data_IF_332939136613
#
_entry.id   IF_332939136613
#
_cell.length_a   1.000
_cell.length_b   1.000
_cell.length_c   1.000
_cell.angle_alpha   90.00
_cell.angle_beta   90.00
_cell.angle_gamma   90.00
#
_symmetry.space_group_name_H-M   'P 1'
#
loop_
_entity.id
_entity.type
_entity.pdbx_description
1 polymer ?
#
# COMPACT_ATOMS: atom_id res chain seq x y z
N UNK A 1 10.64 -12.14 -9.15
CA UNK A 1 9.54 -11.33 -9.18
C UNK A 1 9.22 -10.74 -7.78
N UNK A 2 8.88 -9.24 -7.80
CA UNK A 2 8.95 -8.33 -6.06
C UNK A 2 7.56 -9.16 -6.46
N UNK A 3 7.42 -9.63 -5.03
CA UNK A 3 5.73 -9.74 -4.63
C UNK A 3 5.63 -8.46 -3.27
N UNK A 4 4.34 -8.15 -3.92
CA UNK A 4 3.78 -6.84 -3.30
C UNK A 4 2.93 -7.25 -1.81
N UNK A 5 2.86 -6.62 -0.65
CA UNK A 5 1.54 -6.54 0.24
C UNK A 5 0.20 -6.17 -0.34
N UNK A 6 -0.61 -6.59 0.06
CA UNK A 6 -2.00 -6.01 0.29
C UNK A 6 -3.32 -6.21 1.21
N UNK A 7 -3.57 -4.72 1.59
CA UNK A 7 -4.76 -5.10 2.36
C UNK A 7 -5.78 -4.87 2.05
N UNK A 8 -6.78 -6.32 2.21
CA UNK A 8 -8.07 -6.36 1.65
C UNK A 8 -9.02 -5.77 2.78
N UNK A 9 -10.37 -5.24 3.01
CA UNK A 9 -10.67 -4.91 3.50
C UNK A 9 -12.63 -5.40 3.27
N UNK A 10 -13.54 -5.81 3.64
CA UNK A 10 -14.53 -5.95 3.24
C UNK A 10 -15.58 -5.60 4.68
N UNK A 11 -16.73 -4.67 3.96
CA UNK A 11 -17.17 -3.85 4.99
C UNK A 11 -18.97 -4.23 5.01
N UNK A 12 -19.39 -4.16 6.47
CA UNK A 12 -20.71 -4.26 6.32
C UNK A 12 -21.71 -3.31 5.44
N UNK A 13 -22.82 -3.92 5.10
CA UNK A 13 -23.82 -2.99 4.05
C UNK A 13 -23.35 -2.11 3.24
N UNK A 14 -22.25 -2.72 2.89
CA UNK A 14 -21.50 -2.16 1.18
C UNK A 14 -22.75 -1.93 0.03
N UNK A 15 -22.81 -1.07 0.05
CA UNK A 15 -23.69 -0.35 -1.37
C UNK A 15 -23.31 0.73 -1.99
N UNK A 16 -23.82 1.27 -3.47
CA UNK A 16 -23.46 2.69 -4.13
C UNK A 16 -23.80 3.74 -2.94
N UNK A 17 -24.84 3.38 -2.37
CA UNK A 17 -25.57 4.42 -0.93
C UNK A 17 -24.67 4.63 -0.23
N UNK A 18 -23.91 3.48 0.33
CA UNK A 18 -23.20 3.77 1.67
C UNK A 18 -21.24 3.63 0.84
N UNK A 19 -20.78 3.58 -0.11
CA UNK A 19 -19.78 3.85 -0.78
C UNK A 19 -19.06 4.92 -0.22
N UNK A 20 -19.90 6.31 -0.81
CA UNK A 20 -18.71 7.46 -0.02
C UNK A 20 -18.61 7.97 1.36
N UNK A 21 -19.46 7.34 2.28
CA UNK A 21 -19.58 7.70 3.63
C UNK A 21 -18.22 6.92 3.98
N UNK A 22 -18.26 5.59 3.47
CA UNK A 22 -17.05 4.20 3.79
C UNK A 22 -15.90 4.64 3.68
N UNK A 23 -15.81 5.28 2.29
CA UNK A 23 -14.05 5.79 1.50
C UNK A 23 -13.66 6.75 2.06
N UNK A 24 -14.44 7.70 2.39
CA UNK A 24 -14.22 8.93 3.36
C UNK A 24 -13.17 8.04 4.56
N UNK A 25 -14.06 7.41 4.92
CA UNK A 25 -13.46 6.70 6.48
C UNK A 25 -12.30 5.92 6.07
N UNK A 26 -12.35 5.28 5.22
CA UNK A 26 -10.97 4.57 4.99
C UNK A 26 -10.08 5.61 4.78
N UNK A 27 -10.24 6.50 3.43
CA UNK A 27 -8.89 7.37 2.90
C UNK A 27 -8.25 8.49 4.09
N UNK A 28 -9.43 8.51 5.42
CA UNK A 28 -8.83 9.31 6.17
C UNK A 28 -7.88 8.24 7.34
N UNK A 29 -8.02 7.18 7.77
CA UNK A 29 -7.01 5.82 7.85
C UNK A 29 -5.75 5.65 7.33
N UNK A 30 -5.12 6.40 6.23
CA UNK A 30 -4.40 6.27 5.10
C UNK A 30 -3.00 6.93 6.01
N UNK A 31 -2.02 6.15 6.55
CA UNK A 31 -0.48 6.18 7.08
C UNK A 31 -0.20 7.03 6.13
N UNK A 32 -0.75 8.82 5.77
CA UNK A 32 0.40 9.34 4.47
C UNK A 32 1.66 9.61 5.50
N UNK A 33 2.52 10.09 4.19
CA UNK A 33 3.74 9.96 4.48
C UNK A 33 4.23 11.78 5.52
N UNK A 34 4.99 11.29 6.30
CA UNK A 34 5.66 13.03 6.94
C UNK A 34 6.11 13.98 6.21
N UNK A 35 6.43 13.25 5.24
CA UNK A 35 7.39 13.96 4.27
C UNK A 35 6.32 14.76 3.07
N UNK A 36 5.02 14.16 2.59
CA UNK A 36 4.51 14.74 1.73
C UNK A 36 2.94 15.21 2.32
N UNK A 37 2.60 14.37 3.28
CA UNK A 37 1.33 14.57 4.26
C UNK A 37 -0.21 14.83 3.14
N UNK A 38 0.11 14.26 2.00
CA UNK A 38 -1.08 14.42 0.53
C UNK A 38 -1.26 13.01 0.33
N UNK A 39 -2.66 13.78 -0.43
CA UNK A 39 -2.45 12.45 -1.73
C UNK A 39 -2.56 12.48 -2.88
N UNK A 40 -1.80 12.07 -4.01
CA UNK A 40 -1.23 12.48 -5.58
C UNK A 40 -1.49 12.49 -6.52
N UNK A 41 -2.71 11.31 -6.32
CA UNK A 41 -3.37 11.05 -7.47
C UNK A 41 -5.05 10.37 -7.43
N UNK A 42 -6.19 10.98 -7.84
CA UNK A 42 -7.62 10.17 -8.20
C UNK A 42 -7.72 9.98 -9.21
N UNK A 43 -8.00 8.36 -9.45
CA UNK A 43 -8.26 7.76 -10.81
C UNK A 43 -9.50 7.45 -10.72
N UNK A 44 -10.58 7.12 -11.31
CA UNK A 44 -11.69 6.48 -11.94
C UNK A 44 -11.69 5.39 -12.97
N UNK A 45 -12.53 4.71 -13.03
CA UNK A 45 -12.75 3.74 -13.77
C UNK A 45 -13.83 3.03 -13.78
N UNK A 46 -14.86 2.67 -14.99
CA UNK A 46 -15.47 2.48 -15.08
C UNK A 46 -15.85 1.02 -15.94
N UNK A 47 -16.45 -0.27 -15.41
CA UNK A 47 -16.97 -1.26 -15.91
C UNK A 47 -15.95 -2.38 -15.27
N UNK A 48 -14.95 -1.89 -16.16
CA UNK A 48 -13.64 -3.06 -15.75
C UNK A 48 -12.16 -1.93 -15.71
N UNK A 49 -11.28 -2.64 -15.66
CA UNK A 49 -9.27 -2.34 -15.55
C UNK A 49 -9.31 -2.08 -17.26
N UNK A 50 -9.68 -2.52 -17.79
CA UNK A 50 -9.31 -2.54 -19.48
C UNK A 50 -9.99 -0.88 -20.12
N UNK A 51 -10.68 -1.08 -19.47
CA UNK A 51 -11.52 0.33 -19.82
C UNK A 51 -10.62 1.65 -19.84
N UNK A 52 -10.92 2.62 -20.83
CA UNK A 52 -10.38 4.20 -20.02
C UNK A 52 -10.44 4.27 -18.91
N UNK A 53 -9.65 5.30 -17.64
CA UNK A 53 -10.31 5.90 -17.05
C UNK A 53 -11.85 7.02 -17.58
N UNK A 54 -12.04 7.58 -16.26
CA UNK A 54 -13.74 7.98 -16.48
C UNK A 54 -12.79 9.43 -16.11
N UNK A 55 -11.95 9.15 -15.67
CA UNK A 55 -11.36 10.89 -14.35
C UNK A 55 -10.42 10.47 -14.70
N UNK A 56 -8.84 11.33 -13.99
CA UNK A 56 -7.68 11.57 -13.77
C UNK A 56 -7.45 12.78 -13.47
N UNK A 57 -7.20 12.67 -12.27
CA UNK A 57 -7.18 13.66 -11.48
C UNK A 57 -5.46 14.14 -10.40
N UNK A 58 -4.64 14.96 -10.77
CA UNK A 58 -3.36 15.52 -10.52
C UNK A 58 -3.70 15.83 -9.07
N UNK A 59 -3.00 15.34 -7.72
CA UNK A 59 -3.42 16.36 -6.68
C UNK A 59 -2.40 16.93 -5.97
N UNK A 60 -1.05 15.95 -6.37
CA UNK A 60 0.45 16.58 -5.88
C UNK A 60 0.48 18.34 -5.82
N UNK A 61 0.77 18.62 -4.66
CA UNK A 61 0.71 20.18 -4.34
C UNK A 61 -0.33 20.82 -4.10
N UNK A 62 -1.74 20.32 -3.92
CA UNK A 62 -2.81 20.69 -4.15
C UNK A 62 -3.32 21.01 -2.96
N UNK A 63 -2.77 19.61 -1.89
CA UNK A 63 -3.31 19.32 -0.29
C UNK A 63 -4.16 18.93 0.11
N UNK A 64 -5.12 18.32 -0.79
CA UNK A 64 -6.60 18.19 -0.75
C UNK A 64 -6.08 16.96 0.52
N UNK A 65 -6.96 16.57 1.42
CA UNK A 65 -7.06 15.76 2.56
C UNK A 65 -8.40 14.64 1.80
N UNK A 66 -8.67 13.81 3.00
CA UNK A 66 -9.02 12.62 2.32
C UNK A 66 -10.92 12.83 2.01
N UNK A 67 -11.58 14.44 2.73
CA UNK A 67 -13.11 14.59 2.31
C UNK A 67 -13.05 15.15 0.83
N UNK A 68 -11.56 16.05 0.52
CA UNK A 68 -11.68 16.62 -0.66
C UNK A 68 -11.45 15.92 -1.70
N UNK A 69 -10.70 15.00 -1.55
CA UNK A 69 -10.70 13.63 -2.60
C UNK A 69 -11.80 12.93 -2.98
N UNK A 70 -12.45 12.34 -2.05
CA UNK A 70 -13.45 11.69 -1.98
C UNK A 70 -15.15 12.44 -2.41
N UNK A 71 -15.00 14.28 -2.62
CA UNK A 71 -15.75 14.97 -2.98
C UNK A 71 -15.71 14.76 -4.90
N UNK A 72 -14.35 14.96 -5.03
CA UNK A 72 -14.09 14.83 -6.41
C UNK A 72 -14.87 13.20 -6.68
N UNK A 73 -14.39 12.25 -6.49
CA UNK A 73 -15.39 10.66 -6.42
C UNK A 73 -16.53 10.62 -6.50
N UNK A 74 -17.61 11.33 -5.69
CA UNK A 74 -18.69 11.40 -5.61
C UNK A 74 -19.33 12.13 -6.96
N UNK A 75 -18.39 12.84 -8.03
CA UNK A 75 -19.35 13.54 -8.78
C UNK A 75 -19.42 12.13 -9.63
N UNK A 76 -18.92 11.32 -10.09
CA UNK A 76 -18.80 10.43 -10.53
C UNK A 76 -19.48 8.65 -9.76
N UNK A 77 -20.42 9.03 -8.81
CA UNK A 77 -20.72 7.83 -7.99
C UNK A 77 -21.51 7.24 -9.07
N UNK A 78 -21.08 5.45 -9.21
CA UNK A 78 -21.59 4.39 -9.75
C UNK A 78 -21.59 2.93 -9.06
N UNK A 79 -22.18 2.38 -8.98
CA UNK A 79 -22.18 0.85 -8.48
C UNK A 79 -21.31 0.42 -9.27
N UNK A 80 -21.00 0.55 -10.96
CA UNK A 80 -19.77 0.02 -11.39
C UNK A 80 -18.48 0.56 -11.89
N UNK A 81 -18.35 1.46 -10.90
CA UNK A 81 -17.25 2.04 -10.59
C UNK A 81 -16.08 2.02 -10.05
N UNK A 82 -14.89 1.94 -10.15
CA UNK A 82 -13.52 2.22 -8.95
C UNK A 82 -13.42 3.06 -9.11
N UNK A 83 -12.84 3.96 -7.82
CA UNK A 83 -12.02 4.87 -7.34
C UNK A 83 -10.64 4.03 -6.79
N UNK A 84 -9.44 4.70 -7.64
CA UNK A 84 -7.64 4.44 -7.43
C UNK A 84 -7.15 5.38 -6.50
N UNK A 85 -6.81 6.18 -5.23
CA UNK A 85 -5.63 7.15 -5.29
C UNK A 85 -4.74 6.94 -4.70
N UNK A 86 -3.77 7.87 -5.25
CA UNK A 86 -2.04 7.51 -4.47
C UNK A 86 -1.80 8.32 -3.50
N UNK A 87 -0.70 7.54 -2.77
CA UNK A 87 -0.47 8.45 -1.90
C UNK A 87 1.20 7.98 -1.41
N UNK A 88 2.02 8.68 -0.74
CA UNK A 88 3.52 8.18 0.28
C UNK A 88 2.84 7.72 1.23
N UNK A 89 3.46 6.62 2.11
CA UNK A 89 3.33 6.61 3.11
C UNK A 89 5.02 5.88 3.78
N UNK A 90 5.68 6.10 5.14
CA UNK A 90 6.72 5.99 5.29
C UNK A 90 7.03 4.57 5.47
N UNK A 91 8.02 3.50 5.29
CA UNK A 91 7.96 2.39 5.48
C UNK A 91 9.82 2.43 5.89
N UNK A 92 10.18 1.62 6.65
CA UNK A 92 11.49 1.31 7.15
C UNK A 92 12.36 0.64 6.12
N UNK A 93 13.02 1.04 5.76
CA UNK A 93 14.46 0.73 4.57
C UNK A 93 15.81 0.77 4.87
N UNK A 94 16.57 -0.13 4.90
CA UNK A 94 17.87 -0.49 5.45
C UNK A 94 18.78 -0.25 4.67
N UNK A 95 19.56 1.31 4.63
CA UNK A 95 20.62 1.72 3.92
C UNK A 95 21.82 0.63 4.06
N UNK A 96 21.83 -0.09 3.08
CA UNK A 96 23.08 -0.80 3.22
C UNK A 96 24.90 -0.05 3.40
N UNK A 97 24.80 1.23 2.71
CA UNK A 97 26.30 1.95 2.42
C UNK A 97 26.14 2.85 3.72
N UNK A 98 25.30 3.19 4.59
CA UNK A 98 25.26 3.89 6.40
C UNK A 98 24.82 2.90 7.08
N UNK A 99 24.81 1.87 6.52
CA UNK A 99 24.20 0.59 7.67
C UNK A 99 23.34 0.90 8.66
N UNK A 100 22.44 1.62 8.44
CA UNK A 100 21.36 2.69 9.07
C UNK A 100 20.01 2.13 8.43
N UNK A 101 18.98 1.71 9.67
CA UNK A 101 17.44 2.31 9.09
C UNK A 101 16.86 3.71 9.12
N UNK A 102 16.55 3.64 7.95
CA UNK A 102 15.33 5.16 7.78
C UNK A 102 14.55 4.96 6.89
N UNK A 103 13.17 5.49 7.95
CA UNK A 103 12.06 5.95 7.11
C UNK A 103 12.26 6.36 5.47
N UNK A 104 11.61 6.08 4.33
CA UNK A 104 11.73 6.43 3.29
C UNK A 104 10.30 6.13 2.69
N UNK A 105 9.69 7.95 1.65
CA UNK A 105 8.58 7.70 1.27
C UNK A 105 8.02 6.43 0.25
N UNK A 106 7.16 5.35 0.54
CA UNK A 106 7.14 5.13 -0.12
C UNK A 106 5.54 4.82 -0.62
N UNK A 107 5.67 4.52 -2.37
CA UNK A 107 3.89 4.43 -2.85
C UNK A 107 3.37 3.77 -1.70
N UNK A 108 1.95 4.19 -2.05
CA UNK A 108 0.72 3.71 -1.17
C UNK A 108 -0.53 4.08 -1.71
N UNK A 109 -0.99 2.76 -2.61
CA UNK A 109 -1.73 2.94 -3.36
C UNK A 109 -3.10 2.37 -2.75
N UNK A 110 -4.79 3.15 -2.75
CA UNK A 110 -5.63 2.63 -1.83
C UNK A 110 -6.73 2.53 -3.35
N UNK A 111 -7.17 1.59 -3.21
CA UNK A 111 -8.94 1.16 -3.82
C UNK A 111 -10.16 1.00 -3.60
N UNK A 112 -10.97 1.81 -4.14
CA UNK A 112 -12.06 1.27 -3.50
C UNK A 112 -13.00 0.81 -4.58
N UNK A 113 -13.92 -0.28 -4.98
CA UNK A 113 -14.39 -1.07 -5.76
C UNK A 113 -15.71 -0.70 -5.63
N UNK A 114 -16.78 -0.26 -6.61
CA UNK A 114 -17.95 -0.05 -6.74
C UNK A 114 -18.76 -1.76 -7.03
N UNK A 115 -19.79 -2.23 -5.76
CA UNK A 115 -20.35 -3.21 -6.10
C UNK A 115 -20.76 -4.30 -7.39
N UNK A 116 -20.76 -3.76 -8.71
CA UNK A 116 -20.98 -4.16 -9.63
C UNK A 116 -19.80 -4.05 -10.50
N UNK A 117 -18.30 -3.25 -9.91
CA UNK A 117 -17.45 -2.70 -11.39
C UNK A 117 -17.31 -4.54 -10.76
N UNK A 118 -15.86 -4.56 -12.56
CA UNK A 118 -15.50 -5.62 -12.64
C UNK A 118 -16.22 -7.30 -12.25
N UNK A 119 -17.32 -7.31 -12.69
CA UNK A 119 -18.04 -8.44 -12.46
C UNK A 119 -18.72 -8.39 -11.19
N UNK A 120 -18.17 -7.25 -9.62
CA UNK A 120 -18.49 -7.65 -8.92
C UNK A 120 -17.05 -7.74 -7.85
N UNK A 121 -16.08 -7.61 -8.64
CA UNK A 121 -14.91 -7.71 -8.22
C UNK A 121 -14.49 -7.34 -6.05
N UNK A 122 -15.55 -6.58 -5.63
CA UNK A 122 -15.45 -5.89 -4.76
C UNK A 122 -16.20 -7.43 -3.36
N UNK A 123 -16.47 -8.45 -3.89
CA UNK A 123 -17.20 -9.47 -3.00
C UNK A 123 -15.89 -10.74 -3.03
N UNK A 124 -15.02 -10.44 -3.82
CA UNK A 124 -13.97 -11.20 -4.05
C UNK A 124 -12.32 -10.57 -3.72
N UNK A 125 -12.07 -9.33 -3.76
CA UNK A 125 -10.57 -8.71 -3.42
C UNK A 125 -11.34 -7.68 -2.60
N UNK A 126 -11.89 -7.71 -1.70
CA UNK A 126 -12.68 -6.94 -0.64
C UNK A 126 -13.17 -5.30 -1.10
N UNK A 127 -14.01 -4.67 -0.61
CA UNK A 127 -14.99 -3.33 -1.18
C UNK A 127 -13.38 -2.32 -0.84
N UNK A 128 -12.75 -2.34 -0.16
CA UNK A 128 -11.26 -1.69 -0.25
C UNK A 128 -10.37 -2.51 -0.26
N UNK A 129 -9.33 -2.24 -1.04
CA UNK A 129 -7.70 -2.36 -1.14
C UNK A 129 -7.09 -1.41 -0.68
N UNK A 130 -5.51 -1.88 -0.33
CA UNK A 130 -4.34 -1.33 0.02
C UNK A 130 -3.41 -2.02 -0.19
N UNK A 131 -2.25 -1.39 -1.52
CA UNK A 131 -1.43 -2.19 -1.84
C UNK A 131 -0.56 -1.12 -1.31
N UNK A 132 0.44 -1.90 -0.17
CA UNK A 132 1.28 -1.38 0.84
C UNK A 132 2.53 -0.93 0.48
N UNK A 133 3.13 -1.70 -0.93
CA UNK A 133 4.85 -1.75 -1.47
C UNK A 133 5.08 -3.54 -1.53
N UNK A 134 6.37 -3.20 -1.37
CA UNK A 134 7.14 -4.90 -1.57
C UNK A 134 6.64 -5.87 -0.06
N UNK A 135 6.38 -7.29 -0.51
CA UNK A 135 6.45 -7.71 0.77
C UNK A 135 7.32 -8.13 1.68
N UNK A 136 8.56 -7.71 1.40
CA UNK A 136 9.69 -8.12 1.98
C UNK A 136 9.71 -7.06 3.26
N UNK A 137 9.19 -6.03 3.05
CA UNK A 137 9.11 -4.42 4.07
C UNK A 137 8.40 -5.28 5.14
N UNK A 138 7.56 -6.11 5.32
CA UNK A 138 6.79 -6.83 6.19
C UNK A 138 7.12 -8.19 6.68
N UNK A 139 7.46 -9.34 5.50
CA UNK A 139 7.53 -10.84 6.17
C UNK A 139 9.17 -10.65 6.45
N UNK A 140 10.23 -9.62 6.39
CA UNK A 140 11.59 -9.89 6.84
C UNK A 140 12.64 -9.97 5.80
N UNK A 141 13.79 -9.80 5.43
CA UNK A 141 14.22 -10.07 4.38
C UNK A 141 14.53 -11.49 4.02
N UNK A 142 13.49 -11.90 3.02
CA UNK A 142 13.58 -13.45 2.73
C UNK A 142 14.17 -14.82 3.91
N UNK A 143 13.79 -14.58 4.89
CA UNK A 143 13.80 -15.55 5.95
C UNK A 143 15.37 -15.30 6.95
N UNK A 144 15.57 -14.01 6.85
CA UNK A 144 16.55 -13.68 8.17
C UNK A 144 16.09 -13.47 9.10
N UNK A 145 14.95 -12.98 9.48
CA UNK A 145 14.48 -13.16 10.76
C UNK A 145 13.53 -14.04 11.06
N UNK A 146 13.21 -14.99 11.13
CA UNK A 146 12.60 -16.01 10.93
C UNK A 146 13.51 -16.98 12.22
N UNK A 147 13.75 -16.62 13.53
CA UNK A 147 14.67 -17.07 14.41
C UNK A 147 14.30 -18.57 14.43
N UNK A 148 13.22 -19.48 13.25
CA UNK A 148 13.28 -21.03 13.44
C UNK A 148 14.51 -21.74 13.62
N UNK A 149 14.90 -22.37 14.72
CA UNK A 149 16.03 -22.90 15.18
C UNK A 149 16.72 -24.25 14.56
N UNK A 150 15.67 -24.33 13.07
CA UNK A 150 16.42 -24.87 11.88
C UNK A 150 17.21 -24.75 10.90
N UNK A 151 18.20 -24.64 11.22
CA UNK A 151 19.38 -24.89 10.52
C UNK A 151 19.15 -24.58 8.83
N UNK A 152 18.17 -24.00 8.37
CA UNK A 152 18.11 -23.69 6.90
C UNK A 152 19.18 -23.11 6.52
N UNK A 153 20.65 -23.35 5.95
CA UNK A 153 20.71 -23.02 5.42
C UNK A 153 21.14 -21.39 4.81
N UNK A 154 21.59 -20.15 5.39
CA UNK A 154 21.22 -19.02 4.44
C UNK A 154 21.37 -19.24 2.83
N UNK A 155 20.60 -19.09 2.62
CA UNK A 155 20.60 -19.40 0.76
C UNK A 155 22.24 -18.32 1.12
N UNK A 156 22.88 -19.18 -0.52
CA UNK A 156 23.64 -18.51 -0.72
C UNK A 156 23.73 -17.30 -1.64
N UNK A 157 23.29 -16.63 -1.88
CA UNK A 157 22.85 -15.15 -2.51
C UNK A 157 23.93 -14.14 -2.72
N UNK A 158 24.64 -14.93 -3.40
CA UNK A 158 26.33 -14.16 -3.92
C UNK A 158 26.48 -12.66 -4.29
N UNK A 159 25.34 -11.82 -3.49
CA UNK A 159 25.68 -10.80 -3.01
C UNK A 159 26.02 -10.46 -1.37
N UNK A 160 27.11 -9.80 -2.06
CA UNK A 160 28.34 -9.12 -0.99
C UNK A 160 27.32 -8.49 0.22
N UNK A 161 26.27 -7.86 -0.21
CA UNK A 161 25.71 -6.58 0.71
C UNK A 161 24.47 -7.51 1.48
N UNK A 162 23.91 -8.38 1.55
CA UNK A 162 23.40 -9.66 2.00
C UNK A 162 24.28 -10.18 2.90
N UNK A 163 25.85 -10.95 2.67
CA UNK A 163 26.53 -11.19 3.55
C UNK A 163 26.63 -10.34 4.86
N UNK A 164 27.03 -9.02 4.13
CA UNK A 164 27.56 -8.12 5.01
C UNK A 164 26.34 -7.19 6.20
N UNK A 165 25.13 -7.53 5.26
CA UNK A 165 23.60 -7.60 6.58
C UNK A 165 23.55 -8.42 7.34
N UNK A 166 23.92 -9.94 7.06
CA UNK A 166 23.92 -11.17 7.82
C UNK A 166 24.75 -10.75 9.21
N UNK A 167 26.10 -10.69 8.74
CA UNK A 167 26.88 -10.83 9.68
C UNK A 167 26.75 -9.44 10.70
N UNK A 168 26.24 -8.41 10.65
CA UNK A 168 25.98 -7.34 11.17
C UNK A 168 24.60 -7.50 12.20
N UNK A 169 23.28 -7.87 11.62
CA UNK A 169 22.69 -8.80 12.42
C UNK A 169 22.91 -9.89 13.31
N UNK A 170 24.14 -10.41 12.96
CA UNK A 170 24.32 -11.84 14.05
C UNK A 170 25.06 -10.50 15.56
N UNK A 171 25.22 -9.64 15.52
CA UNK A 171 25.98 -8.92 17.01
C UNK A 171 24.93 -8.69 17.69
N UNK A 172 24.52 -8.83 18.72
CA UNK A 172 23.67 -8.50 19.98
C UNK A 172 23.86 -7.25 19.89
N UNK A 173 24.51 -6.45 20.41
CA UNK A 173 24.37 -4.80 20.21
C UNK A 173 22.85 -4.38 18.95
N UNK A 174 23.41 -4.49 17.71
CA UNK A 174 22.38 -4.46 16.86
C UNK A 174 21.06 -5.28 16.75
N UNK A 175 20.53 -5.79 17.76
CA UNK A 175 19.13 -6.39 17.86
C UNK A 175 18.45 -5.92 19.06
N UNK A 176 19.06 -4.91 19.57
CA UNK A 176 18.47 -3.90 20.33
C UNK A 176 18.30 -2.61 20.38
N UNK A 177 18.81 -2.43 18.67
CA UNK A 177 18.32 -1.28 18.30
C UNK A 177 17.67 -1.34 16.45
N UNK A 178 17.15 -2.67 16.61
CA UNK A 178 15.85 -2.82 15.87
C UNK A 178 14.40 -2.78 16.72
#
# INVERSE_FOLDING_TARGET
>A
MANRAYLRVWTRNFSEATLIEQFVRFLATAPLSSSTAEFTQLLVQSVDPAEPPVADWELRGRGMGAAEVVALAAQLLHADTAYFVAADWDLWEFDAERMKWEMNPTPLQLACYGPEFDGGVAAVSGNFEATLGLEHHFTGHAGLLTGSGDSAAAPDTGDAVEHRFARWMAAEANLREY
#
